data_IF_864901431386
#
_entry.id   IF_864901431386
#
_cell.length_a   1.000
_cell.length_b   1.000
_cell.length_c   1.000
_cell.angle_alpha   90.00
_cell.angle_beta   90.00
_cell.angle_gamma   90.00
#
_symmetry.space_group_name_H-M   'P 1'
#
loop_
_entity.id
_entity.type
_entity.pdbx_description
1 polymer ?
#
# COMPACT_ATOMS: atom_id res chain seq x y z
N UNK A 1 0.28 24.69 -11.47
CA UNK A 1 1.15 23.50 -12.48
C UNK A 1 2.44 22.84 -11.78
N UNK A 2 1.97 21.39 -11.80
CA UNK A 2 3.03 20.62 -10.86
C UNK A 2 3.48 19.71 -11.93
N UNK A 3 4.74 20.27 -12.14
CA UNK A 3 6.13 19.72 -13.11
C UNK A 3 6.43 18.46 -12.31
N UNK A 4 6.19 17.50 -13.38
CA UNK A 4 7.00 16.11 -13.27
C UNK A 4 8.48 15.82 -13.34
N UNK A 5 9.19 16.17 -12.12
CA UNK A 5 10.59 16.18 -12.69
C UNK A 5 11.20 15.07 -13.00
N UNK A 6 10.04 14.06 -13.85
CA UNK A 6 11.01 12.83 -14.09
C UNK A 6 11.55 12.58 -15.19
N UNK A 7 11.97 12.46 -16.05
CA UNK A 7 12.42 11.18 -17.19
C UNK A 7 13.06 10.16 -16.37
N UNK A 8 11.91 9.37 -15.55
CA UNK A 8 12.38 8.03 -14.84
C UNK A 8 12.09 7.14 -16.18
N UNK A 9 13.43 6.40 -16.34
CA UNK A 9 13.42 5.10 -16.34
C UNK A 9 13.00 4.40 -15.40
N UNK A 10 11.81 3.74 -16.17
CA UNK A 10 11.43 2.02 -15.04
C UNK A 10 11.40 1.43 -15.94
N UNK A 11 12.03 0.21 -15.23
CA UNK A 11 11.41 -1.36 -15.54
C UNK A 11 9.92 -1.54 -15.46
N UNK A 12 9.79 -2.24 -16.05
CA UNK A 12 8.66 -2.98 -16.38
C UNK A 12 8.69 -4.53 -17.28
N UNK A 13 8.06 -5.34 -15.82
CA UNK A 13 8.32 -6.73 -16.53
C UNK A 13 6.75 -7.23 -16.28
N UNK A 14 6.14 -8.48 -17.02
CA UNK A 14 5.10 -8.94 -16.69
C UNK A 14 5.25 -10.81 -16.60
N UNK A 15 4.73 -11.01 -15.48
CA UNK A 15 5.02 -12.30 -15.17
C UNK A 15 3.50 -13.03 -14.77
N UNK A 16 3.76 -14.79 -14.89
CA UNK A 16 2.77 -15.11 -14.07
C UNK A 16 2.91 -15.63 -13.06
N UNK A 17 2.04 -15.63 -12.09
CA UNK A 17 2.07 -15.56 -10.45
C UNK A 17 2.70 -16.47 -10.40
N UNK A 18 2.71 -17.68 -10.99
CA UNK A 18 3.92 -18.75 -10.61
C UNK A 18 5.08 -18.81 -10.65
N UNK A 19 5.40 -17.87 -11.26
CA UNK A 19 6.84 -17.59 -11.71
C UNK A 19 7.60 -16.80 -10.64
N UNK A 20 6.80 -15.76 -9.93
CA UNK A 20 6.90 -15.10 -9.12
C UNK A 20 7.90 -15.77 -7.42
N UNK A 21 9.12 -14.98 -6.75
CA UNK A 21 9.95 -15.39 -5.50
C UNK A 21 8.73 -15.83 -5.14
N UNK A 22 9.16 -16.86 -4.28
CA UNK A 22 8.11 -17.29 -3.36
C UNK A 22 8.19 -17.16 -1.54
N UNK A 23 9.11 -16.23 -1.79
CA UNK A 23 9.53 -15.02 -0.67
C UNK A 23 8.42 -13.99 -1.18
N UNK A 24 7.65 -13.48 -1.90
CA UNK A 24 6.73 -12.75 -1.84
C UNK A 24 5.19 -13.30 -2.29
N UNK A 25 5.39 -14.29 -2.95
CA UNK A 25 3.82 -15.40 -2.84
C UNK A 25 3.66 -15.77 -1.18
N UNK A 26 4.10 -15.68 -0.32
CA UNK A 26 3.93 -16.46 0.60
C UNK A 26 3.77 -15.19 1.99
N UNK A 27 4.05 -13.70 1.63
CA UNK A 27 4.02 -12.73 2.27
C UNK A 27 2.44 -12.83 2.87
N UNK A 28 1.80 -13.01 3.96
CA UNK A 28 0.39 -12.14 4.86
C UNK A 28 0.25 -11.02 4.32
N UNK A 29 -0.90 -10.71 3.45
CA UNK A 29 -1.50 -9.56 3.28
C UNK A 29 -1.18 -8.38 4.27
N UNK A 30 -1.63 -8.90 5.76
CA UNK A 30 -1.96 -8.42 7.14
C UNK A 30 -0.60 -7.46 7.67
N UNK A 31 1.04 -8.59 6.98
CA UNK A 31 1.86 -8.30 7.28
C UNK A 31 2.34 -6.87 6.57
N UNK A 32 1.80 -6.47 5.80
CA UNK A 32 2.50 -5.22 4.43
C UNK A 32 2.00 -4.04 5.83
N UNK A 33 3.48 -2.89 5.36
CA UNK A 33 2.84 -2.02 6.07
C UNK A 33 2.01 -1.51 5.35
N UNK A 34 1.70 -0.54 6.34
CA UNK A 34 0.33 1.03 6.09
C UNK A 34 0.61 2.06 6.41
N UNK A 35 0.28 2.85 5.53
CA UNK A 35 0.81 4.44 5.73
C UNK A 35 -0.20 5.23 6.46
N UNK A 36 -1.39 4.18 6.79
CA UNK A 36 -2.45 4.77 7.67
C UNK A 36 -2.75 4.47 8.83
N UNK A 37 -3.20 4.88 10.07
CA UNK A 37 -3.70 5.04 10.55
C UNK A 37 -5.36 5.48 10.61
N UNK A 38 -5.79 4.65 11.55
CA UNK A 38 -7.78 4.86 11.84
C UNK A 38 -7.68 5.83 13.11
N UNK A 39 -7.56 5.65 14.28
CA UNK A 39 -7.42 6.25 15.90
C UNK A 39 -6.10 6.34 16.19
N UNK A 40 -6.14 7.69 16.90
CA UNK A 40 -5.11 7.70 18.09
C UNK A 40 -5.50 7.73 19.40
N UNK A 41 -5.15 6.15 19.67
CA UNK A 41 -5.99 5.38 20.56
C UNK A 41 -5.32 4.33 21.45
N UNK A 42 -3.91 4.49 20.69
CA UNK A 42 -2.80 3.52 21.31
C UNK A 42 -1.58 4.55 21.10
N UNK A 43 -0.44 3.87 22.06
CA UNK A 43 0.76 4.49 22.33
C UNK A 43 1.34 4.00 20.87
N UNK A 44 1.20 3.44 20.15
CA UNK A 44 1.70 3.17 18.64
C UNK A 44 1.20 4.01 17.91
N UNK A 45 0.03 3.90 17.61
CA UNK A 45 -0.89 4.69 16.75
C UNK A 45 -0.81 6.30 16.99
N UNK A 46 -0.47 6.51 18.37
CA UNK A 46 0.56 8.52 18.35
C UNK A 46 1.59 8.16 17.62
N UNK A 47 2.55 7.38 18.19
CA UNK A 47 3.99 7.07 17.97
C UNK A 47 4.08 7.66 16.52
N UNK A 48 3.04 6.79 15.46
CA UNK A 48 2.90 6.53 14.24
C UNK A 48 2.28 7.88 13.73
N UNK A 49 1.30 8.46 14.48
CA UNK A 49 0.72 9.86 14.00
C UNK A 49 1.66 11.35 13.46
N UNK A 50 2.42 10.91 14.75
CA UNK A 50 3.13 11.91 15.30
C UNK A 50 4.61 12.24 14.57
N UNK A 51 4.87 10.99 14.37
CA UNK A 51 6.11 11.51 13.05
C UNK A 51 5.76 11.45 11.97
N UNK A 52 4.74 11.08 11.57
CA UNK A 52 3.72 11.44 10.05
C UNK A 52 3.71 12.85 9.71
N UNK A 53 3.08 13.77 11.11
CA UNK A 53 2.98 14.99 11.32
C UNK A 53 4.16 15.87 11.26
N UNK A 54 5.28 15.71 12.05
CA UNK A 54 6.29 15.96 12.20
C UNK A 54 7.25 16.00 10.42
N UNK A 55 6.99 14.58 10.31
CA UNK A 55 7.52 14.81 8.76
C UNK A 55 6.49 14.97 7.61
N UNK A 56 5.78 16.09 7.87
CA UNK A 56 4.64 16.94 6.80
C UNK A 56 3.53 16.11 6.42
N UNK A 57 3.42 14.77 6.82
CA UNK A 57 2.47 14.20 5.97
C UNK A 57 1.27 14.19 7.05
N UNK A 58 0.56 15.29 6.32
CA UNK A 58 -1.00 15.25 7.09
C UNK A 58 -1.95 14.50 6.73
N UNK A 59 -2.00 13.84 5.82
CA UNK A 59 -2.77 12.49 5.34
C UNK A 59 -2.73 11.36 5.79
N UNK A 60 -2.08 10.80 7.29
CA UNK A 60 -1.72 9.63 7.85
C UNK A 60 -3.45 9.09 8.26
N UNK A 61 -3.87 10.02 8.69
CA UNK A 61 -5.34 9.08 9.32
C UNK A 61 -6.15 9.02 7.74
N UNK A 62 -6.43 7.85 8.36
CA UNK A 62 -7.07 6.85 7.45
C UNK A 62 -8.84 7.96 7.06
N UNK A 63 -9.06 8.00 5.13
CA UNK A 63 -9.98 9.05 5.62
C UNK A 63 -9.39 10.65 5.19
N UNK A 64 -8.59 11.35 6.29
CA UNK A 64 -8.47 12.64 5.81
C UNK A 64 -8.21 13.00 4.47
N UNK A 65 -7.74 12.38 3.60
CA UNK A 65 -7.86 12.61 2.23
C UNK A 65 -9.46 12.90 1.60
N UNK A 66 -9.42 14.17 1.13
CA UNK A 66 -10.89 14.65 0.53
C UNK A 66 -11.90 14.44 1.48
N UNK A 67 -11.41 15.02 2.82
CA UNK A 67 -12.36 15.53 3.74
C UNK A 67 -13.58 13.60 4.22
N UNK A 68 -12.96 12.82 3.83
CA UNK A 68 -13.68 11.32 4.06
C UNK A 68 -13.80 11.34 5.76
N UNK A 69 -14.85 10.76 6.35
CA UNK A 69 -14.37 10.09 7.62
C UNK A 69 -14.44 9.01 7.56
N UNK A 70 -13.55 8.23 8.67
CA UNK A 70 -13.68 7.26 9.12
C UNK A 70 -14.78 5.98 8.99
N UNK A 71 -15.58 6.80 9.12
CA UNK A 71 -16.80 5.60 8.67
C UNK A 71 -17.26 5.23 6.77
N UNK A 72 -16.90 6.44 6.55
CA UNK A 72 -16.80 6.36 5.05
C UNK A 72 -16.13 5.65 4.41
N UNK A 73 -14.95 5.69 4.47
CA UNK A 73 -14.12 4.68 4.14
C UNK A 73 -14.03 3.06 4.75
N UNK A 74 -14.40 3.03 5.88
CA UNK A 74 -15.48 1.98 6.28
C UNK A 74 -16.27 1.48 5.75
N UNK A 75 -17.40 2.25 5.54
CA UNK A 75 -18.55 1.61 4.35
C UNK A 75 -17.87 1.08 2.60
N UNK A 76 -16.84 1.48 2.51
CA UNK A 76 -16.35 1.61 1.39
C UNK A 76 -15.67 0.29 1.23
N UNK A 77 -14.42 -0.10 2.06
CA UNK A 77 -14.29 -1.18 2.57
C UNK A 77 -15.60 -2.69 2.44
N UNK A 78 -16.30 -2.13 2.84
CA UNK A 78 -17.17 -3.63 2.98
C UNK A 78 -18.10 -3.34 1.24
N UNK A 79 -18.36 -2.11 0.78
CA UNK A 79 -18.92 -2.93 -0.61
C UNK A 79 -18.04 -2.81 -1.24
N UNK A 80 -16.70 -3.16 -1.20
CA UNK A 80 -15.56 -3.59 -2.01
C UNK A 80 -15.51 -4.79 -1.84
N UNK A 81 -15.27 -5.46 -0.13
CA UNK A 81 -15.58 -6.59 0.34
C UNK A 81 -16.73 -7.47 -0.54
N UNK A 82 -18.26 -6.69 -0.61
CA UNK A 82 -18.94 -7.95 -1.00
C UNK A 82 -19.37 -7.70 -2.39
N UNK A 83 -18.80 -6.46 -3.22
CA UNK A 83 -18.80 -6.73 -4.57
C UNK A 83 -17.89 -8.06 -5.07
N UNK A 84 -18.48 -9.08 -5.15
CA UNK A 84 -17.68 -10.19 -6.16
C UNK A 84 -16.38 -9.83 -7.33
N UNK A 85 -16.96 -8.78 -8.03
CA UNK A 85 -16.40 -8.45 -8.94
C UNK A 85 -15.39 -7.27 -9.04
N UNK A 86 -15.40 -7.02 -8.07
CA UNK A 86 -14.26 -6.15 -7.42
C UNK A 86 -12.78 -6.83 -7.79
N UNK A 87 -12.24 -6.93 -8.66
CA UNK A 87 -10.69 -7.31 -8.96
C UNK A 87 -9.56 -6.37 -8.97
N UNK A 88 -9.56 -4.96 -8.02
CA UNK A 88 -8.42 -4.40 -8.12
C UNK A 88 -7.40 -5.07 -7.29
N UNK A 89 -6.14 -4.57 -8.54
CA UNK A 89 -5.00 -5.36 -7.78
C UNK A 89 -4.22 -4.57 -6.34
N UNK A 90 -3.72 -5.19 -5.64
CA UNK A 90 -2.86 -4.25 -4.88
C UNK A 90 -1.60 -4.09 -5.08
N UNK A 91 -1.15 -2.61 -5.15
CA UNK A 91 0.07 -2.42 -5.30
C UNK A 91 0.87 -2.71 -3.84
N UNK A 92 2.40 -3.68 -3.96
CA UNK A 92 2.82 -4.22 -3.21
C UNK A 92 4.49 -3.31 -3.38
N UNK A 93 4.52 -2.39 -2.42
CA UNK A 93 5.93 -1.32 -2.70
C UNK A 93 6.56 -2.00 -1.68
N UNK A 94 8.44 -2.49 -2.49
CA UNK A 94 9.22 -2.92 -1.56
C UNK A 94 10.31 -1.78 -1.51
N UNK A 95 10.67 -1.07 -0.50
CA UNK A 95 11.37 0.13 -0.47
C UNK A 95 12.70 -0.62 -0.28
N UNK A 96 13.67 1.04 -0.76
CA UNK A 96 14.83 0.84 -0.69
C UNK A 96 15.51 0.02 0.94
N UNK A 97 14.93 -0.60 2.06
CA UNK A 97 15.13 -1.14 2.73
C UNK A 97 14.47 -3.00 2.63
N UNK A 98 14.11 -2.79 2.18
CA UNK A 98 13.47 -4.14 1.40
C UNK A 98 12.23 -4.16 2.30
N UNK A 99 11.24 -3.49 2.87
CA UNK A 99 9.95 -3.73 3.34
C UNK A 99 8.92 -3.20 2.55
N UNK A 100 7.99 -4.53 2.69
CA UNK A 100 7.05 -4.64 1.89
C UNK A 100 5.80 -3.53 2.19
N UNK A 101 5.22 -2.63 1.02
CA UNK A 101 3.94 -1.57 1.63
C UNK A 101 3.05 -2.23 0.97
N UNK A 102 1.80 -1.38 1.79
CA UNK A 102 0.58 -1.81 0.71
C UNK A 102 0.15 -0.45 0.63
N UNK A 103 -0.01 0.31 -0.88
CA UNK A 103 0.09 2.15 -0.98
C UNK A 103 -1.66 1.57 -1.41
N UNK A 104 -2.50 0.48 -1.50
CA UNK A 104 -3.88 0.61 -1.65
C UNK A 104 -4.69 -0.24 -0.47
N UNK A 105 -4.08 0.33 0.23
CA UNK A 105 -4.78 -0.54 1.55
C UNK A 105 -6.15 -0.76 1.91
N UNK A 106 -7.14 -0.07 1.34
CA UNK A 106 -8.80 -0.08 0.75
C UNK A 106 -9.15 -1.64 0.37
N UNK A 107 -8.44 -1.82 -0.66
CA UNK A 107 -8.76 -2.92 -1.56
C UNK A 107 -7.87 -4.37 -0.46
N UNK A 108 -6.64 -4.48 -0.07
CA UNK A 108 -5.70 -5.25 0.87
C UNK A 108 -6.82 -5.89 2.21
N UNK A 109 -7.55 -4.82 2.78
CA UNK A 109 -8.46 -5.28 3.82
C UNK A 109 -9.73 -5.62 3.13
N UNK A 110 -10.33 -5.46 1.92
CA UNK A 110 -11.27 -6.10 1.12
C UNK A 110 -10.98 -7.44 0.67
N UNK A 111 -9.76 -7.49 0.27
CA UNK A 111 -9.54 -8.79 0.44
C UNK A 111 -9.13 -9.74 1.74
N UNK A 112 -8.95 -9.49 2.31
CA UNK A 112 -8.56 -9.93 3.67
C UNK A 112 -10.01 -10.38 4.67
N UNK A 113 -10.93 -9.10 4.12
CA UNK A 113 -12.31 -9.40 4.83
C UNK A 113 -12.99 -10.48 4.33
N UNK A 114 -12.40 -10.84 3.09
CA UNK A 114 -12.95 -12.20 2.12
C UNK A 114 -12.58 -13.54 2.20
N UNK A 115 -11.56 -13.41 2.90
CA UNK A 115 -11.19 -14.59 3.79
C UNK A 115 -9.21 -14.73 2.66
N UNK A 116 -9.15 -14.28 1.96
CA UNK A 116 -7.93 -14.00 1.61
C UNK A 116 -6.82 -13.72 2.39
N UNK A 117 -5.10 -14.68 2.72
CA UNK A 117 -4.29 -14.20 3.37
C UNK A 117 -3.30 -13.78 2.95
N UNK A 118 -3.21 -14.40 2.02
CA UNK A 118 -1.45 -14.48 1.05
C UNK A 118 -1.71 -13.77 -0.30
N UNK A 119 -0.43 -12.97 -0.44
CA UNK A 119 -0.40 -12.10 -1.70
C UNK A 119 -0.73 -12.85 -2.76
N UNK A 120 -0.38 -14.27 -3.19
CA UNK A 120 -0.29 -15.19 -3.97
C UNK A 120 -2.62 -15.60 -4.41
N UNK A 121 -3.24 -15.18 -3.34
CA UNK A 121 -4.76 -15.44 -3.45
C UNK A 121 -5.42 -13.88 -3.80
N UNK A 122 -4.48 -13.03 -4.55
CA UNK A 122 -5.04 -11.45 -5.10
C UNK A 122 -4.57 -11.41 -6.13
N UNK A 123 -5.14 -10.39 -6.82
CA UNK A 123 -4.69 -9.88 -7.89
C UNK A 123 -3.87 -8.52 -7.35
N UNK A 124 -2.39 -8.59 -8.07
CA UNK A 124 -1.13 -7.94 -7.14
C UNK A 124 -0.22 -7.31 -8.53
N UNK A 125 0.71 -6.47 -8.11
CA UNK A 125 1.66 -6.44 -8.49
C UNK A 125 3.01 -5.30 -7.69
N UNK A 126 4.17 -5.66 -7.90
CA UNK A 126 4.89 -5.21 -7.41
C UNK A 126 6.12 -3.95 -7.76
N UNK A 127 6.73 -3.22 -7.05
CA UNK A 127 7.26 -2.73 -7.21
C UNK A 127 8.13 -1.94 -6.46
N UNK A 128 9.44 -2.60 -7.05
CA UNK A 128 10.83 -2.28 -6.61
C UNK A 128 11.45 -0.88 -6.51
N UNK A 129 11.60 -0.29 -5.24
CA UNK A 129 12.00 1.00 -5.55
C UNK A 129 14.04 0.97 -5.59
N UNK A 130 14.48 -0.25 -5.78
CA UNK A 130 16.01 -0.30 -5.49
C UNK A 130 16.40 -0.16 -6.76
N UNK A 131 15.44 -0.48 -8.29
CA UNK A 131 15.85 -0.50 -9.09
C UNK A 131 14.99 -0.33 -10.07
N UNK A 132 13.96 0.39 -9.32
CA UNK A 132 12.34 0.71 -10.36
C UNK A 132 11.59 0.02 -11.55
N UNK A 133 11.72 -0.80 -10.79
CA UNK A 133 10.86 -1.92 -11.67
C UNK A 133 9.20 -2.03 -10.71
N UNK A 134 8.61 -1.91 -12.20
CA UNK A 134 7.04 -2.84 -11.77
C UNK A 134 7.09 -4.33 -12.28
N UNK A 135 6.56 -5.10 -11.96
CA UNK A 135 6.37 -6.73 -11.63
C UNK A 135 5.40 -6.71 -11.92
N UNK A 136 4.11 -6.81 -13.30
CA UNK A 136 2.79 -6.77 -13.40
C UNK A 136 2.68 -8.74 -13.11
N UNK A 137 1.49 -8.76 -12.44
CA UNK A 137 1.14 -10.83 -12.24
C UNK A 137 0.27 -10.77 -12.75
N UNK A 138 -0.17 -11.45 -13.91
CA UNK A 138 -1.50 -12.19 -14.57
C UNK A 138 -2.09 -10.75 -15.25
N UNK A 139 -1.66 -9.82 -15.78
CA UNK A 139 -2.21 -8.89 -16.59
C UNK A 139 -2.61 -7.90 -15.44
N UNK A 140 -2.20 -7.86 -14.01
CA UNK A 140 -2.47 -6.24 -13.45
C UNK A 140 -2.15 -5.24 -13.52
N UNK A 141 -1.28 -5.14 -14.53
CA UNK A 141 -1.04 -3.59 -15.17
C UNK A 141 -1.10 -3.69 -16.46
N UNK A 142 -1.79 -2.67 -17.02
CA UNK A 142 -1.95 -2.71 -18.60
C UNK A 142 -0.51 -2.18 -19.07
N UNK A 143 0.36 -1.44 -18.53
CA UNK A 143 1.57 -1.24 -18.96
C UNK A 143 1.74 -0.11 -19.93
N UNK A 144 0.75 0.45 -20.28
CA UNK A 144 0.75 1.89 -20.44
C UNK A 144 2.10 2.74 -20.06
N UNK A 145 2.72 4.10 -20.77
CA UNK A 145 4.08 4.65 -20.24
C UNK A 145 3.31 5.55 -18.92
N UNK A 146 1.96 6.16 -18.77
CA UNK A 146 1.47 6.93 -18.17
C UNK A 146 1.10 6.42 -17.13
N UNK A 147 0.90 5.22 -17.18
CA UNK A 147 0.71 4.62 -15.72
C UNK A 147 1.46 3.64 -15.17
N UNK A 148 2.57 3.55 -15.91
CA UNK A 148 3.75 3.10 -15.20
C UNK A 148 4.41 4.32 -14.33
N UNK A 149 4.29 5.38 -14.95
CA UNK A 149 4.67 6.93 -14.05
C UNK A 149 4.05 7.08 -13.61
N UNK A 150 2.89 7.31 -13.26
CA UNK A 150 1.80 7.18 -12.34
C UNK A 150 2.29 6.52 -10.71
N UNK A 151 2.41 5.10 -11.69
CA UNK A 151 2.62 3.91 -10.51
C UNK A 151 4.40 3.90 -9.56
N UNK A 152 4.79 4.61 -10.65
CA UNK A 152 6.29 4.74 -9.80
C UNK A 152 6.05 6.06 -8.90
N UNK A 153 5.81 7.01 -9.00
CA UNK A 153 5.67 8.30 -8.88
C UNK A 153 4.72 8.03 -7.43
N UNK A 154 3.66 7.37 -7.86
CA UNK A 154 2.72 6.89 -6.41
C UNK A 154 3.98 6.51 -5.09
N UNK A 155 4.75 5.21 -6.21
CA UNK A 155 5.28 4.70 -4.74
C UNK A 155 6.77 5.22 -4.40
N UNK A 156 7.25 6.51 -4.87
CA UNK A 156 8.77 6.89 -4.36
C UNK A 156 8.46 7.95 -3.40
N UNK A 157 6.94 8.22 -3.52
CA UNK A 157 6.30 9.07 -1.68
C UNK A 157 6.91 8.38 -0.83
N UNK A 158 6.55 6.69 -0.83
CA UNK A 158 6.62 6.24 0.23
C UNK A 158 8.01 6.26 0.50
N UNK A 159 9.26 5.80 -0.30
CA UNK A 159 10.29 6.61 0.75
C UNK A 159 11.06 7.66 0.64
N UNK A 160 10.25 8.67 0.31
CA UNK A 160 10.09 10.39 0.11
C UNK A 160 10.09 10.46 1.67
N UNK A 161 8.86 9.84 2.21
CA UNK A 161 8.43 9.92 3.79
C UNK A 161 9.55 8.55 4.89
N UNK A 162 9.63 7.77 4.14
CA UNK A 162 10.63 7.26 4.94
C UNK A 162 12.01 8.17 5.71
N UNK A 163 12.72 8.75 3.97
CA UNK A 163 13.76 9.62 4.31
C UNK A 163 13.74 10.78 5.30
N UNK A 164 12.46 11.05 5.77
CA UNK A 164 11.87 12.17 6.36
C UNK A 164 11.83 11.68 7.52
N UNK A 165 12.28 10.78 8.18
CA UNK A 165 11.83 10.02 9.04
C UNK A 165 10.42 9.33 9.77
N UNK A 166 9.28 9.47 8.34
CA UNK A 166 8.60 8.94 9.01
C UNK A 166 8.39 7.76 8.48
N UNK A 167 8.32 6.71 9.60
CA UNK A 167 8.38 5.09 9.61
C UNK A 167 9.82 4.70 9.90
N UNK A 168 10.51 4.87 10.91
CA UNK A 168 11.78 4.50 10.93
C UNK A 168 11.97 2.74 11.03
N UNK A 169 12.86 2.52 10.46
CA UNK A 169 13.04 0.64 11.02
C UNK A 169 12.48 -0.02 12.34
N UNK A 170 12.67 0.53 12.82
CA UNK A 170 12.08 0.34 14.25
C UNK A 170 10.44 0.63 14.82
N UNK A 171 9.78 1.26 13.63
CA UNK A 171 8.74 1.43 13.67
C UNK A 171 7.35 0.91 12.68
N UNK A 172 7.23 0.07 12.85
CA UNK A 172 6.32 -0.81 11.89
C UNK A 172 5.05 -0.24 12.34
N UNK A 173 4.08 -0.27 11.34
CA UNK A 173 2.62 -0.40 11.70
C UNK A 173 1.87 -0.85 10.26
N UNK A 174 1.40 -2.15 10.33
CA UNK A 174 1.11 -3.19 9.43
C UNK A 174 -0.62 -2.96 9.21
N UNK A 175 -0.83 -4.14 8.09
CA UNK A 175 -2.67 -3.38 7.77
C UNK A 175 -3.01 -4.41 8.75
N UNK A 176 -2.84 -5.61 9.58
CA UNK A 176 -3.38 -5.71 10.97
C UNK A 176 -3.41 -4.92 11.93
N UNK A 177 -2.40 -4.05 12.29
CA UNK A 177 -2.56 -2.97 12.82
C UNK A 177 -3.71 -1.85 12.88
N UNK A 178 -3.53 -1.56 11.43
CA UNK A 178 -4.70 -1.05 11.13
C UNK A 178 -6.44 -1.21 10.96
N UNK A 179 -6.40 -2.87 10.77
CA UNK A 179 -7.66 -2.87 11.37
C UNK A 179 -8.28 -3.58 12.22
N UNK A 180 -6.62 -4.14 13.29
CA UNK A 180 -7.45 -3.48 14.78
C UNK A 180 -7.96 -1.72 15.22
N UNK A 181 -7.34 -1.39 14.56
CA UNK A 181 -7.34 0.14 14.93
C UNK A 181 -8.95 0.48 14.45
N UNK A 182 -9.38 -0.12 12.93
CA UNK A 182 -10.43 -0.18 12.94
C UNK A 182 -11.37 -0.72 13.36
N UNK A 183 -11.11 -1.62 14.89
CA UNK A 183 -12.02 -2.56 15.29
C UNK A 183 -12.94 -3.40 14.44
N UNK A 184 -12.03 -3.50 13.11
CA UNK A 184 -13.16 -4.55 12.01
C UNK A 184 -12.49 -6.23 12.54
N UNK A 185 -11.15 -6.66 13.46
CA UNK A 185 -10.72 -7.55 13.95
C UNK A 185 -10.32 -7.76 15.53
#
# INVERSE_FOLDING_TARGET
>A
MREGVYGLKCIFEERCVETMPSEILEIFISDLESKHVALIDSESAYKIYKLSTEGGYENTILGSHRQATILDEYRRIIAMQNNRNFKRPVRIVKDLSGRYWCDNTHAAIAYILRGNKKINEIPFYVVDLKDNSIISCDGAVNGDLQDLRNIISSSLRIQERIDKGIRPIDCRWTIENLMKNLKVI
#
